data_IF_105309271987
#
_entry.id   IF_105309271987
#
_cell.length_a   1.000
_cell.length_b   1.000
_cell.length_c   1.000
_cell.angle_alpha   90.00
_cell.angle_beta   90.00
_cell.angle_gamma   90.00
#
_symmetry.space_group_name_H-M   'P 1'
#
loop_
_entity.id
_entity.type
_entity.pdbx_description
1 polymer ?
#
# COMPACT_ATOMS: atom_id res chain seq x y z
N UNK A 1 -0.09 -7.79 -34.56
CA UNK A 1 -0.82 -9.68 -34.58
C UNK A 1 -2.33 -9.52 -35.55
N UNK A 2 -3.43 -8.57 -34.81
CA UNK A 2 -4.54 -9.17 -36.32
C UNK A 2 -4.74 -7.95 -37.32
N UNK A 3 -4.56 -6.89 -37.30
CA UNK A 3 -4.06 -6.32 -38.75
C UNK A 3 -2.55 -6.74 -39.27
N UNK A 4 -1.69 -8.03 -38.99
CA UNK A 4 -0.82 -8.58 -39.56
C UNK A 4 -1.54 -9.84 -39.63
N UNK A 5 -2.33 -10.41 -39.77
CA UNK A 5 -3.15 -11.82 -40.31
C UNK A 5 -2.74 -12.93 -38.82
N UNK A 6 -2.64 -12.55 -37.83
CA UNK A 6 -2.58 -13.38 -36.77
C UNK A 6 -3.97 -13.23 -36.17
N UNK A 7 -4.83 -14.57 -36.55
CA UNK A 7 -6.23 -14.28 -36.68
C UNK A 7 -6.28 -15.42 -35.19
N UNK A 8 -7.66 -15.36 -34.48
CA UNK A 8 -7.98 -16.39 -32.81
C UNK A 8 -7.77 -18.05 -33.81
N UNK A 9 -7.53 -18.70 -34.43
CA UNK A 9 -7.04 -19.90 -34.99
C UNK A 9 -5.56 -20.17 -34.82
N UNK A 10 -5.38 -19.12 -35.30
CA UNK A 10 -3.79 -18.84 -34.91
C UNK A 10 -3.30 -19.30 -33.73
N UNK A 11 -3.87 -18.04 -32.71
CA UNK A 11 -3.45 -18.00 -31.09
C UNK A 11 -4.07 -19.41 -30.40
N UNK A 12 -5.42 -19.81 -30.95
CA UNK A 12 -5.76 -21.28 -30.39
C UNK A 12 -4.55 -22.57 -30.59
N UNK A 13 -4.29 -22.36 -31.76
CA UNK A 13 -2.67 -23.61 -32.45
C UNK A 13 -1.67 -23.46 -31.28
N UNK A 14 -1.34 -22.06 -30.99
CA UNK A 14 -0.04 -21.17 -30.23
C UNK A 14 -0.71 -22.22 -28.71
N UNK A 15 -1.57 -21.90 -28.00
CA UNK A 15 -2.38 -22.38 -26.85
C UNK A 15 -1.99 -23.93 -26.56
N UNK A 16 -2.81 -24.48 -28.05
CA UNK A 16 -2.46 -26.09 -27.75
C UNK A 16 -1.06 -26.52 -27.96
N UNK A 17 0.12 -25.83 -28.78
CA UNK A 17 1.39 -26.28 -28.93
C UNK A 17 1.86 -25.87 -27.52
N UNK A 18 1.79 -24.97 -26.82
CA UNK A 18 2.45 -24.70 -25.48
C UNK A 18 2.10 -25.84 -24.32
N UNK A 19 0.58 -26.49 -24.60
CA UNK A 19 0.41 -27.17 -23.65
C UNK A 19 0.94 -28.55 -24.00
N UNK A 20 0.92 -29.05 -25.39
CA UNK A 20 1.68 -30.31 -25.59
C UNK A 20 3.24 -30.25 -25.36
N UNK A 21 4.05 -29.26 -25.52
CA UNK A 21 5.25 -28.81 -25.59
C UNK A 21 6.08 -28.80 -23.78
N UNK A 22 4.74 -28.87 -22.98
CA UNK A 22 4.73 -28.42 -21.42
C UNK A 22 6.26 -29.61 -20.77
N UNK A 23 6.93 -29.35 -20.16
CA UNK A 23 7.79 -30.26 -19.25
C UNK A 23 6.31 -30.97 -18.20
N UNK A 24 6.20 -32.22 -17.93
CA UNK A 24 5.39 -32.92 -17.14
C UNK A 24 6.29 -33.46 -15.74
N UNK A 25 5.96 -33.52 -14.95
CA UNK A 25 6.56 -33.41 -13.50
C UNK A 25 5.32 -34.75 -13.31
N UNK A 26 6.19 -36.39 -13.51
CA UNK A 26 5.42 -37.51 -13.51
C UNK A 26 5.91 -37.92 -12.11
N UNK A 27 4.99 -37.94 -11.57
CA UNK A 27 5.53 -38.48 -9.36
C UNK A 27 4.59 -39.52 -9.63
N UNK A 28 4.46 -40.68 -9.13
CA UNK A 28 3.33 -41.67 -8.34
C UNK A 28 3.50 -41.97 -6.97
N UNK A 29 2.54 -41.97 -5.97
CA UNK A 29 2.22 -41.93 -4.92
C UNK A 29 3.06 -43.13 -4.26
N UNK A 30 3.46 -44.13 -5.13
CA UNK A 30 4.24 -45.17 -4.23
C UNK A 30 5.81 -45.10 -5.10
N UNK A 31 6.56 -44.38 -5.25
CA UNK A 31 7.52 -44.02 -5.71
C UNK A 31 8.14 -43.97 -4.44
N UNK A 32 9.64 -44.81 -4.46
CA UNK A 32 10.71 -44.22 -3.30
C UNK A 32 10.87 -42.70 -2.91
N UNK A 33 11.03 -42.69 -1.99
CA UNK A 33 11.23 -40.54 -1.53
C UNK A 33 12.53 -40.20 -2.37
N UNK A 34 13.33 -41.26 -2.36
CA UNK A 34 14.86 -40.63 -2.99
C UNK A 34 14.92 -40.52 -4.53
N UNK A 35 13.75 -40.95 -5.32
CA UNK A 35 13.60 -41.06 -6.31
C UNK A 35 12.33 -40.20 -6.86
N UNK A 36 11.49 -39.75 -6.00
CA UNK A 36 10.86 -37.91 -5.80
C UNK A 36 11.46 -37.34 -6.17
N UNK A 37 12.35 -37.09 -4.95
CA UNK A 37 13.21 -35.87 -4.40
C UNK A 37 14.20 -35.61 -5.99
N UNK A 38 14.51 -36.50 -6.30
CA UNK A 38 15.36 -36.72 -7.28
C UNK A 38 14.48 -35.96 -9.02
N UNK A 39 12.89 -36.61 -9.13
CA UNK A 39 12.55 -36.14 -10.07
C UNK A 39 12.44 -34.62 -10.15
N UNK A 40 12.05 -34.22 -8.54
CA UNK A 40 11.46 -32.83 -8.45
C UNK A 40 12.91 -31.66 -8.52
N UNK A 41 13.72 -32.40 -8.36
CA UNK A 41 15.57 -31.56 -8.06
C UNK A 41 15.57 -31.43 -9.75
N UNK A 42 15.57 -32.30 -10.44
CA UNK A 42 15.64 -32.25 -12.22
C UNK A 42 14.86 -31.83 -12.98
N UNK A 43 13.03 -31.36 -12.41
CA UNK A 43 12.38 -30.68 -12.88
C UNK A 43 12.61 -28.98 -13.34
N UNK A 44 12.20 -28.90 -14.75
CA UNK A 44 12.42 -27.87 -15.44
C UNK A 44 11.33 -26.93 -15.10
N UNK A 45 11.28 -26.74 -13.83
CA UNK A 45 10.33 -25.62 -13.21
C UNK A 45 9.97 -24.11 -13.79
N UNK A 46 11.35 -23.59 -14.40
CA UNK A 46 11.52 -22.58 -15.45
C UNK A 46 10.66 -22.94 -16.55
N UNK A 47 10.82 -24.13 -17.67
CA UNK A 47 10.35 -24.06 -18.90
C UNK A 47 9.07 -24.58 -19.12
N UNK A 48 8.76 -25.05 -17.44
CA UNK A 48 7.11 -25.27 -17.27
C UNK A 48 6.14 -23.95 -17.09
N UNK A 49 7.24 -23.04 -15.95
CA UNK A 49 6.23 -22.04 -16.00
C UNK A 49 6.39 -20.76 -16.49
N UNK A 50 7.01 -21.14 -17.72
CA UNK A 50 7.34 -20.45 -18.79
C UNK A 50 6.37 -20.53 -20.25
N UNK A 51 5.94 -21.79 -20.34
CA UNK A 51 5.34 -22.72 -21.17
C UNK A 51 3.56 -22.26 -20.82
N UNK A 52 3.24 -22.12 -19.09
CA UNK A 52 2.11 -21.85 -18.68
C UNK A 52 1.75 -20.60 -19.24
N UNK A 53 2.50 -19.63 -18.26
CA UNK A 53 2.43 -17.86 -19.19
C UNK A 53 2.21 -17.86 -20.07
N UNK A 54 2.94 -17.98 -21.36
CA UNK A 54 2.74 -18.41 -23.02
C UNK A 54 0.79 -18.62 -22.98
N UNK A 55 0.77 -20.00 -22.94
CA UNK A 55 -0.24 -20.45 -23.16
C UNK A 55 -1.51 -19.94 -22.11
N UNK A 56 -1.37 -19.26 -21.15
CA UNK A 56 -2.14 -17.87 -20.79
C UNK A 56 -2.24 -16.78 -21.74
N UNK A 57 -1.12 -15.94 -22.47
CA UNK A 57 -1.22 -14.99 -22.79
C UNK A 57 -1.68 -15.42 -24.09
N UNK A 58 -1.58 -16.19 -24.96
CA UNK A 58 -2.12 -16.41 -26.13
C UNK A 58 -3.71 -16.99 -25.82
N UNK A 59 -4.21 -17.83 -24.95
CA UNK A 59 -5.34 -18.46 -24.65
C UNK A 59 -6.53 -16.65 -24.46
N UNK A 60 -5.77 -15.70 -23.25
CA UNK A 60 -6.66 -14.27 -23.33
C UNK A 60 -6.42 -13.75 -25.27
N UNK A 61 -5.26 -13.34 -25.58
CA UNK A 61 -5.37 -13.07 -27.06
C UNK A 61 -6.09 -13.35 -28.05
N UNK A 62 -6.62 -14.78 -27.78
CA UNK A 62 -7.69 -15.84 -28.98
C UNK A 62 -9.27 -15.12 -28.80
N UNK A 63 -9.54 -14.60 -27.32
CA UNK A 63 -10.72 -14.28 -27.01
C UNK A 63 -10.84 -12.83 -27.87
N UNK A 64 -11.86 -12.68 -28.55
CA UNK A 64 -12.54 -11.46 -28.99
C UNK A 64 -12.91 -10.70 -27.65
N UNK A 65 -12.21 -10.39 -26.91
CA UNK A 65 -12.74 -9.39 -25.79
C UNK A 65 -12.26 -7.67 -26.28
N UNK A 66 -13.34 -6.93 -25.89
CA UNK A 66 -12.88 -5.47 -25.98
C UNK A 66 -12.49 -5.09 -25.03
N UNK A 67 -11.79 -5.64 -23.83
CA UNK A 67 -11.67 -5.45 -22.82
C UNK A 67 -10.65 -6.31 -22.43
N UNK A 68 -9.54 -6.56 -23.42
CA UNK A 68 -8.43 -7.51 -23.25
C UNK A 68 -7.28 -6.75 -22.61
N UNK A 69 -7.25 -5.44 -22.83
CA UNK A 69 -6.71 -4.73 -22.39
C UNK A 69 -6.54 -4.40 -21.04
N UNK A 70 -8.12 -4.78 -20.14
CA UNK A 70 -8.09 -5.19 -18.64
C UNK A 70 -7.27 -6.09 -18.18
N UNK A 71 -6.70 -6.60 -18.66
CA UNK A 71 -5.52 -8.02 -18.28
C UNK A 71 -4.37 -8.03 -19.15
N UNK A 72 -4.25 -7.32 -20.42
CA UNK A 72 -3.05 -7.84 -21.08
C UNK A 72 -2.50 -6.32 -21.28
N UNK A 73 -1.26 -5.94 -21.04
CA UNK A 73 -0.12 -4.48 -21.01
C UNK A 73 0.30 -4.90 -21.99
N UNK A 74 1.30 -4.02 -22.61
CA UNK A 74 2.72 -3.82 -23.55
C UNK A 74 3.23 -2.85 -22.64
N UNK A 75 4.69 -3.66 -22.30
CA UNK A 75 5.69 -3.05 -21.61
C UNK A 75 7.06 -2.98 -22.47
N UNK A 76 7.69 -1.59 -22.55
CA UNK A 76 9.00 -1.90 -22.96
C UNK A 76 10.11 -1.87 -22.01
N UNK A 77 10.57 -3.05 -22.08
CA UNK A 77 12.02 -3.50 -20.84
C UNK A 77 13.05 -3.06 -21.42
N UNK A 78 14.17 -2.38 -20.64
CA UNK A 78 15.21 -2.15 -21.37
C UNK A 78 16.16 -2.73 -20.71
N UNK A 79 17.37 -3.36 -21.38
CA UNK A 79 18.05 -4.27 -20.51
C UNK A 79 19.70 -4.28 -21.61
N UNK A 80 20.89 -4.10 -21.02
CA UNK A 80 22.30 -4.08 -21.46
C UNK A 80 22.00 -3.28 -22.48
N UNK A 81 21.42 -2.15 -22.57
CA UNK A 81 21.49 -1.37 -24.25
C UNK A 81 20.35 -1.40 -24.95
N UNK A 82 19.90 -2.55 -24.90
CA UNK A 82 18.88 -2.70 -25.39
C UNK A 82 17.09 -2.18 -25.05
N UNK A 83 16.32 -2.27 -26.03
CA UNK A 83 14.49 -2.51 -25.86
C UNK A 83 14.10 -3.47 -26.08
N UNK A 84 13.73 -4.14 -25.23
CA UNK A 84 12.37 -5.23 -25.40
C UNK A 84 11.23 -4.75 -25.54
N UNK A 85 10.30 -5.33 -25.95
CA UNK A 85 8.87 -5.20 -26.01
C UNK A 85 8.35 -6.51 -25.09
N UNK A 86 7.52 -6.66 -24.26
CA UNK A 86 7.40 -7.73 -23.77
C UNK A 86 5.22 -7.61 -23.21
N UNK A 87 4.76 -8.69 -23.06
CA UNK A 87 3.32 -8.60 -22.97
C UNK A 87 3.12 -9.18 -21.62
N UNK A 88 2.37 -8.07 -20.82
CA UNK A 88 2.44 -8.78 -19.37
C UNK A 88 1.10 -9.40 -19.31
N UNK A 89 0.45 -10.17 -19.16
CA UNK A 89 -0.96 -11.04 -18.43
C UNK A 89 -1.32 -10.46 -16.77
N UNK A 90 -2.00 -9.65 -16.35
CA UNK A 90 -2.22 -8.78 -14.91
C UNK A 90 -3.38 -10.37 -14.69
N UNK A 91 -3.26 -11.27 -13.77
CA UNK A 91 -4.22 -12.32 -13.08
C UNK A 91 -3.87 -12.24 -11.52
N UNK A 92 -4.65 -12.80 -11.24
CA UNK A 92 -4.66 -13.43 -9.94
C UNK A 92 -5.23 -14.48 -9.53
N UNK A 93 -4.46 -15.66 -8.59
CA UNK A 93 -4.70 -16.50 -8.10
C UNK A 93 -6.07 -16.81 -7.16
N UNK A 94 -7.18 -17.45 -7.71
CA UNK A 94 -8.59 -17.83 -6.45
C UNK A 94 -7.67 -18.24 -5.51
N UNK A 95 -8.47 -17.63 -4.46
CA UNK A 95 -8.66 -18.95 -3.41
C UNK A 95 -8.91 -20.41 -3.03
N UNK A 96 -8.34 -21.35 -3.12
CA UNK A 96 -9.41 -22.51 -2.90
C UNK A 96 -10.52 -22.93 -1.98
N UNK A 97 -11.54 -23.22 -3.00
CA UNK A 97 -12.88 -23.10 -1.99
C UNK A 97 -12.71 -24.94 -1.21
N UNK A 98 -11.79 -25.55 -1.10
CA UNK A 98 -11.88 -26.63 -0.15
C UNK A 98 -12.91 -26.70 1.32
N UNK A 99 -13.14 -25.32 1.73
CA UNK A 99 -13.52 -25.49 2.80
C UNK A 99 -14.39 -24.02 2.96
N UNK A 100 -15.15 -24.13 4.19
CA UNK A 100 -15.87 -22.76 4.56
C UNK A 100 -14.97 -21.44 5.24
N UNK A 101 -15.01 -20.53 4.38
CA UNK A 101 -14.10 -19.22 4.54
C UNK A 101 -14.55 -18.30 5.27
N UNK A 102 -13.70 -18.04 6.68
CA UNK A 102 -13.82 -16.64 7.40
C UNK A 102 -12.68 -15.98 7.23
N UNK A 103 -12.72 -14.39 6.68
CA UNK A 103 -11.98 -13.45 6.88
C UNK A 103 -12.20 -12.53 7.56
N UNK A 104 -11.27 -12.19 8.81
CA UNK A 104 -10.86 -11.11 9.75
C UNK A 104 -9.87 -10.01 9.10
N UNK A 105 -10.70 -9.28 9.12
CA UNK A 105 -9.68 -8.26 8.54
C UNK A 105 -10.26 -6.65 8.86
N UNK A 106 -9.38 -5.61 9.94
CA UNK A 106 -9.97 -4.72 10.22
C UNK A 106 -10.23 -3.47 9.57
N UNK A 107 -9.95 -3.32 8.43
CA UNK A 107 -9.40 -2.73 7.59
C UNK A 107 -10.27 -3.49 5.59
N UNK A 108 -10.97 -4.08 5.60
CA UNK A 108 -11.66 -5.38 5.05
C UNK A 108 -12.16 -3.65 3.59
N UNK A 109 -12.07 -4.48 2.50
CA UNK A 109 -12.74 -3.63 1.86
C UNK A 109 -14.00 -4.61 1.07
N UNK A 110 -15.22 -4.25 1.12
CA UNK A 110 -16.30 -4.90 0.31
C UNK A 110 -15.93 -5.58 -1.06
N UNK A 111 -15.45 -4.77 -2.03
CA UNK A 111 -15.07 -5.21 -3.35
C UNK A 111 -13.93 -5.92 -4.11
N UNK A 112 -12.42 -5.73 -3.01
CA UNK A 112 -11.87 -6.80 -3.08
C UNK A 112 -12.09 -8.06 -2.02
N UNK A 113 -13.28 -8.02 -1.27
CA UNK A 113 -13.24 -9.51 -0.38
C UNK A 113 -14.34 -9.98 -1.05
N UNK A 114 -15.56 -9.49 -2.37
CA UNK A 114 -15.72 -10.08 -2.72
C UNK A 114 -15.37 -10.41 -4.00
N UNK A 115 -14.49 -10.07 -4.23
CA UNK A 115 -13.52 -10.62 -5.87
C UNK A 115 -12.67 -11.71 -5.24
N UNK A 116 -12.09 -11.76 -3.74
CA UNK A 116 -11.40 -12.96 -3.24
C UNK A 116 -12.34 -13.97 -3.18
N UNK A 117 -13.27 -13.66 -2.78
CA UNK A 117 -14.93 -14.60 -1.83
C UNK A 117 -15.63 -13.89 -2.44
N UNK A 118 -16.46 -14.26 -3.49
CA UNK A 118 -17.55 -14.12 -4.18
C UNK A 118 -18.38 -14.71 -3.50
N UNK A 119 -19.51 -13.76 -2.69
CA UNK A 119 -21.08 -14.00 -2.15
C UNK A 119 -20.45 -14.04 -0.55
N UNK A 120 -19.34 -13.74 -0.23
CA UNK A 120 -18.99 -13.63 1.13
C UNK A 120 -19.95 -12.32 2.19
N UNK A 121 -20.47 -12.63 2.94
CA UNK A 121 -21.44 -11.75 3.94
C UNK A 121 -20.01 -10.99 4.57
N UNK A 122 -20.04 -9.82 4.18
CA UNK A 122 -19.57 -8.52 4.81
C UNK A 122 -19.69 -8.15 6.57
N UNK A 123 -19.19 -7.89 7.26
CA UNK A 123 -19.96 -7.77 8.66
C UNK A 123 -19.02 -6.47 9.28
N UNK A 124 -19.26 -5.33 9.20
CA UNK A 124 -18.61 -4.24 9.82
C UNK A 124 -18.84 -4.16 11.50
N UNK A 125 -17.66 -4.19 12.71
CA UNK A 125 -17.82 -3.83 13.70
C UNK A 125 -16.78 -2.47 13.66
N UNK A 126 -17.28 -1.34 14.12
CA UNK A 126 -16.58 -0.03 14.74
C UNK A 126 -16.76 0.10 15.95
N UNK A 127 -15.76 0.86 15.86
CA UNK A 127 -15.25 1.04 17.59
C UNK A 127 -14.69 2.88 17.34
N UNK A 128 -15.18 3.46 18.32
CA UNK A 128 -14.56 4.72 18.28
C UNK A 128 -13.14 4.74 19.02
N UNK A 129 -11.93 5.43 18.90
CA UNK A 129 -11.01 5.57 19.52
C UNK A 129 -10.97 6.48 20.32
N UNK A 130 -10.26 6.42 21.94
CA UNK A 130 -9.93 7.19 22.79
C UNK A 130 -9.03 7.56 22.49
N UNK A 131 -8.56 8.75 21.56
CA UNK A 131 -7.39 9.06 22.01
C UNK A 131 -7.39 11.17 21.12
N UNK A 132 -6.87 12.27 21.67
CA UNK A 132 -6.31 13.19 21.03
C UNK A 132 -5.88 12.89 19.43
N UNK A 133 -6.46 13.39 18.88
CA UNK A 133 -6.03 13.33 17.25
C UNK A 133 -5.84 14.49 16.86
N UNK A 134 -4.73 14.89 16.52
CA UNK A 134 -4.27 15.90 15.54
C UNK A 134 -4.06 16.04 14.33
N UNK A 135 -4.16 16.44 13.58
CA UNK A 135 -4.10 16.38 12.25
C UNK A 135 -3.79 17.54 11.38
N UNK A 136 -2.35 17.47 10.54
CA UNK A 136 -2.29 18.36 9.52
C UNK A 136 -2.72 18.69 8.69
N UNK A 137 -3.25 19.62 8.29
CA UNK A 137 -4.60 19.68 6.70
C UNK A 137 -3.57 20.14 5.62
N UNK A 138 -2.84 20.69 5.27
CA UNK A 138 -1.98 21.70 4.60
C UNK A 138 -1.36 20.86 3.72
N UNK A 139 -0.86 20.08 4.26
CA UNK A 139 0.48 19.18 3.94
C UNK A 139 0.06 17.86 3.69
N UNK A 140 1.06 17.05 2.35
CA UNK A 140 0.76 15.23 2.62
C UNK A 140 2.28 15.13 3.11
N UNK A 141 3.39 15.45 3.44
CA UNK A 141 4.88 15.15 3.63
C UNK A 141 5.23 14.43 2.67
N UNK A 142 5.05 13.93 1.39
CA UNK A 142 5.63 13.12 0.41
C UNK A 142 7.39 12.90 0.64
N UNK A 143 7.24 11.97 0.12
CA UNK A 143 9.21 11.27 0.61
C UNK A 143 10.08 12.70 -0.68
N UNK A 144 8.87 12.80 -1.66
CA UNK A 144 9.63 13.92 -2.53
C UNK A 144 9.42 15.48 -2.19
N UNK A 145 8.59 15.61 -1.09
CA UNK A 145 8.82 16.68 -0.48
C UNK A 145 9.76 17.07 0.48
N UNK A 146 10.04 16.14 1.31
CA UNK A 146 11.09 15.54 2.59
C UNK A 146 12.20 15.75 2.67
N UNK A 147 12.32 14.74 1.14
CA UNK A 147 13.44 14.98 0.32
C UNK A 147 14.40 15.15 -0.68
N UNK A 148 13.54 16.58 -0.95
CA UNK A 148 13.98 17.26 -2.01
C UNK A 148 15.76 17.79 -1.51
N UNK A 149 16.21 18.34 -2.33
CA UNK A 149 17.55 18.23 -2.06
C UNK A 149 18.34 19.50 -1.46
N UNK A 150 17.26 20.49 -2.07
CA UNK A 150 17.51 22.06 -1.55
C UNK A 150 16.77 22.42 0.05
N UNK A 151 15.32 21.99 -0.26
CA UNK A 151 14.50 23.01 1.08
C UNK A 151 14.04 21.43 1.84
N UNK A 152 14.65 20.15 1.28
CA UNK A 152 13.81 19.05 2.34
C UNK A 152 15.06 19.24 3.61
N UNK A 153 16.57 19.36 4.09
CA UNK A 153 17.24 19.75 4.97
C UNK A 153 16.03 20.38 5.96
N UNK A 154 15.98 21.65 5.61
CA UNK A 154 14.92 22.37 6.80
C UNK A 154 13.74 21.96 7.34
N UNK A 155 12.99 21.44 6.41
CA UNK A 155 11.23 20.59 6.37
C UNK A 155 11.80 19.18 7.46
N UNK A 156 13.02 18.62 7.41
CA UNK A 156 13.53 17.24 8.42
C UNK A 156 13.83 18.45 9.39
N UNK A 157 14.21 19.18 9.68
CA UNK A 157 14.51 20.14 10.82
C UNK A 157 13.58 20.39 11.54
N UNK A 158 12.14 20.42 11.14
CA UNK A 158 11.03 21.03 11.55
C UNK A 158 10.30 19.47 11.95
N UNK A 159 10.66 18.54 11.23
CA UNK A 159 10.17 17.54 11.76
C UNK A 159 10.75 16.93 13.04
N UNK A 160 11.94 16.89 13.21
CA UNK A 160 12.97 16.18 14.54
C UNK A 160 12.14 17.78 15.23
N UNK A 161 11.90 18.81 15.42
CA UNK A 161 11.19 19.74 16.43
C UNK A 161 10.41 19.11 16.87
N UNK A 162 9.29 18.43 16.15
CA UNK A 162 8.04 17.96 16.37
C UNK A 162 7.89 16.94 17.09
N UNK A 163 9.22 16.01 16.60
CA UNK A 163 9.09 14.38 17.16
C UNK A 163 9.85 14.74 18.75
N UNK A 164 10.69 15.77 19.18
CA UNK A 164 11.35 16.05 20.24
C UNK A 164 10.57 16.59 21.15
N UNK A 165 9.48 17.81 20.84
CA UNK A 165 8.74 17.84 21.61
C UNK A 165 7.83 17.04 22.06
N UNK A 166 7.09 16.03 20.98
CA UNK A 166 6.12 15.14 21.62
C UNK A 166 6.48 14.11 22.33
N UNK A 167 8.01 14.25 22.31
CA UNK A 167 9.06 12.85 23.05
C UNK A 167 8.94 13.95 24.55
N UNK A 168 9.29 15.25 24.84
CA UNK A 168 8.88 15.81 25.96
C UNK A 168 8.04 15.75 26.55
N UNK A 169 6.36 15.64 25.89
CA UNK A 169 5.36 15.72 26.59
C UNK A 169 4.96 14.09 26.40
N UNK A 170 5.04 13.35 25.88
CA UNK A 170 4.87 12.34 26.27
C UNK A 170 4.78 11.68 27.51
N UNK A 171 3.76 10.99 27.92
CA UNK A 171 3.32 10.77 29.53
C UNK A 171 4.50 9.19 29.59
N UNK A 172 4.61 8.17 28.44
CA UNK A 172 5.04 7.01 27.98
C UNK A 172 6.01 7.65 26.45
N UNK A 173 6.46 6.18 25.81
CA UNK A 173 7.33 6.49 24.80
C UNK A 173 6.42 6.72 23.63
N UNK A 174 7.15 7.15 22.62
CA UNK A 174 6.66 7.91 21.15
C UNK A 174 6.80 6.85 20.90
N UNK A 175 5.85 6.40 19.32
CA UNK A 175 6.03 5.45 18.29
C UNK A 175 6.24 6.26 17.32
N UNK A 176 7.43 6.83 16.30
CA UNK A 176 7.35 7.69 15.03
C UNK A 176 7.23 6.49 13.65
N UNK A 177 5.77 6.78 13.03
CA UNK A 177 6.33 6.09 11.99
C UNK A 177 6.55 6.94 10.74
N UNK A 178 7.45 6.43 9.74
CA UNK A 178 7.91 7.08 8.69
C UNK A 178 8.32 6.28 7.68
N UNK A 179 8.75 6.52 6.25
CA UNK A 179 9.33 5.80 5.52
C UNK A 179 11.10 5.65 5.94
N UNK A 180 11.10 4.31 5.23
CA UNK A 180 12.46 4.11 5.56
C UNK A 180 13.38 4.84 4.73
N UNK A 181 13.39 5.67 4.01
CA UNK A 181 13.87 6.41 2.80
C UNK A 181 13.91 7.85 3.58
N UNK A 182 12.78 8.35 4.28
CA UNK A 182 12.88 9.57 5.56
C UNK A 182 13.28 9.21 6.45
N UNK A 183 13.62 7.98 7.26
CA UNK A 183 13.77 7.46 8.55
C UNK A 183 15.40 7.87 8.55
N UNK A 184 16.10 6.91 7.38
CA UNK A 184 17.62 7.20 7.25
C UNK A 184 17.93 9.00 7.19
N UNK A 185 17.51 9.78 6.13
CA UNK A 185 17.14 11.06 5.70
C UNK A 185 17.29 11.93 7.77
N UNK A 186 16.06 11.72 8.68
CA UNK A 186 16.56 11.90 9.43
C UNK A 186 17.43 11.82 10.68
N UNK A 187 17.60 10.72 10.53
CA UNK A 187 19.23 9.85 11.17
C UNK A 187 20.61 10.63 10.82
N UNK A 188 20.77 11.03 9.50
CA UNK A 188 22.12 11.39 9.00
C UNK A 188 21.80 12.89 9.62
N UNK A 189 20.58 13.71 9.43
CA UNK A 189 20.49 15.35 9.62
C UNK A 189 20.48 15.16 11.31
N UNK A 190 19.76 14.47 12.02
CA UNK A 190 20.32 14.22 13.55
C UNK A 190 21.78 13.74 14.08
N UNK A 191 22.84 13.96 12.87
CA UNK A 191 23.94 13.46 13.43
C UNK A 191 24.21 11.57 14.15
N UNK A 192 23.43 10.72 13.53
CA UNK A 192 23.45 9.31 13.70
C UNK A 192 22.96 9.07 12.66
N UNK A 193 24.04 8.62 11.55
CA UNK A 193 23.61 7.84 9.89
C UNK A 193 23.63 6.43 10.00
N UNK A 194 22.73 5.83 9.86
CA UNK A 194 22.17 4.51 9.59
C UNK A 194 22.27 4.05 8.65
N UNK A 195 22.36 2.55 8.18
CA UNK A 195 22.39 2.29 6.44
C UNK A 195 21.18 1.45 6.71
N UNK A 196 20.29 2.18 5.36
CA UNK A 196 19.13 1.71 5.24
C UNK A 196 18.88 0.23 4.81
N UNK A 197 19.52 -0.77 4.52
CA UNK A 197 20.06 -2.25 4.34
C UNK A 197 20.25 -2.64 5.29
N UNK A 198 20.62 -2.20 6.63
CA UNK A 198 20.76 -2.67 7.94
C UNK A 198 19.34 -2.49 8.98
N UNK A 199 18.38 -3.74 9.18
CA UNK A 199 17.19 -3.45 9.51
C UNK A 199 17.37 -3.32 11.00
N UNK A 200 17.94 -3.65 11.82
CA UNK A 200 18.59 -3.03 13.29
C UNK A 200 18.82 -2.12 13.17
N UNK A 201 19.37 -1.08 12.48
CA UNK A 201 20.04 0.36 12.55
C UNK A 201 18.85 0.84 12.44
N UNK A 202 17.41 0.92 11.68
CA UNK A 202 16.24 1.35 11.32
C UNK A 202 15.72 1.26 12.50
N UNK A 203 15.87 0.53 13.62
CA UNK A 203 15.11 0.55 14.79
C UNK A 203 16.19 1.59 16.09
N UNK A 204 17.10 2.07 15.89
CA UNK A 204 17.76 2.74 16.73
C UNK A 204 16.69 4.58 17.04
N UNK A 205 16.93 4.52 17.89
CA UNK A 205 15.74 5.45 18.47
C UNK A 205 16.36 6.69 18.05
N UNK A 206 15.24 7.86 17.20
CA UNK A 206 15.07 8.29 17.11
C UNK A 206 15.12 10.09 18.02
N UNK A 207 15.85 10.98 18.43
CA UNK A 207 15.19 11.57 19.38
C UNK A 207 14.76 11.14 20.29
N UNK A 208 15.05 10.23 20.70
CA UNK A 208 14.12 9.32 21.65
C UNK A 208 12.04 8.68 21.53
N UNK A 209 12.19 8.84 20.47
CA UNK A 209 10.91 8.04 19.47
C UNK A 209 11.41 6.42 19.65
N UNK A 210 10.94 5.96 19.58
CA UNK A 210 10.64 4.11 18.66
C UNK A 210 10.36 4.49 17.08
N UNK A 211 11.48 4.46 16.55
CA UNK A 211 11.32 4.31 15.10
C UNK A 211 10.41 2.91 14.02
N UNK A 212 9.72 3.64 13.58
CA UNK A 212 9.24 2.07 12.67
C UNK A 212 8.53 2.61 11.55
N UNK A 213 8.49 1.78 9.92
CA UNK A 213 7.83 1.93 9.20
C UNK A 213 6.53 1.82 8.49
N UNK A 214 6.44 1.77 7.39
CA UNK A 214 4.76 1.54 6.62
C UNK A 214 5.17 0.18 5.89
N UNK A 215 4.47 -0.86 6.51
CA UNK A 215 4.48 -2.41 5.64
C UNK A 215 4.41 -3.27 6.31
N UNK A 216 4.78 -4.47 5.95
CA UNK A 216 3.94 -6.16 6.96
C UNK A 216 4.58 -5.77 8.18
N UNK A 217 5.70 -5.45 8.94
CA UNK A 217 6.52 -5.48 9.80
C UNK A 217 5.61 -4.48 10.76
N UNK A 218 4.38 -4.17 10.58
CA UNK A 218 3.84 -2.95 11.34
C UNK A 218 2.44 -4.13 11.65
N UNK A 219 2.32 -4.92 10.77
CA UNK A 219 0.95 -6.15 10.91
C UNK A 219 1.84 -7.12 12.36
N UNK A 220 0.57 -7.19 13.15
CA UNK A 220 0.36 -8.86 13.87
C UNK A 220 1.52 -8.73 15.40
N UNK A 221 1.92 -7.15 15.65
CA UNK A 221 2.52 -7.26 16.47
C UNK A 221 2.20 -6.01 18.02
N UNK A 222 1.89 -6.50 19.28
CA UNK A 222 1.34 -6.05 20.07
C UNK A 222 2.01 -5.13 21.19
N UNK A 223 3.45 -4.97 20.75
CA UNK A 223 4.24 -4.25 21.42
C UNK A 223 3.93 -2.68 21.88
N UNK A 224 3.16 -2.43 21.23
CA UNK A 224 3.09 -0.27 20.91
C UNK A 224 1.70 -0.17 22.13
N UNK A 225 0.97 -0.75 22.45
CA UNK A 225 -0.04 -1.10 23.42
C UNK A 225 0.02 0.18 24.49
N UNK A 226 1.29 0.33 25.33
CA UNK A 226 2.13 0.64 26.34
C UNK A 226 2.27 2.46 25.69
N UNK A 227 2.74 2.42 24.71
CA UNK A 227 2.85 3.83 24.13
C UNK A 227 1.74 4.76 24.34
N UNK A 228 2.23 6.05 24.72
CA UNK A 228 0.96 6.96 24.93
C UNK A 228 0.98 7.79 24.06
N UNK A 229 1.86 8.01 22.56
CA UNK A 229 1.75 8.76 21.86
C UNK A 229 2.74 8.14 20.15
N UNK A 230 1.93 8.45 19.28
CA UNK A 230 2.26 8.33 17.80
C UNK A 230 2.17 9.45 16.85
N UNK A 231 3.63 9.47 16.24
CA UNK A 231 3.39 10.66 15.79
C UNK A 231 3.65 9.98 13.66
N UNK A 232 3.04 10.30 13.00
CA UNK A 232 3.01 9.64 11.38
C UNK A 232 3.00 10.48 10.53
N UNK A 233 4.44 10.73 9.62
CA UNK A 233 4.79 11.71 8.87
C UNK A 233 4.88 10.92 7.92
N UNK A 234 4.18 11.47 6.64
CA UNK A 234 4.11 11.29 5.35
C UNK A 234 2.36 9.93 5.21
N UNK A 235 2.79 9.21 4.16
CA UNK A 235 1.78 7.97 3.96
C UNK A 235 2.43 7.05 2.88
N UNK A 236 2.07 6.05 3.01
CA UNK A 236 2.52 4.82 2.13
C UNK A 236 1.86 4.70 0.81
N UNK A 237 2.13 5.19 -0.47
CA UNK A 237 1.49 5.04 -1.31
C UNK A 237 2.29 4.31 -2.48
N UNK A 238 1.71 3.48 -2.95
CA UNK A 238 2.69 2.57 -4.32
C UNK A 238 2.98 3.55 -5.82
N UNK A 239 3.80 3.15 -6.53
CA UNK A 239 3.94 4.03 -7.91
C UNK A 239 2.37 3.55 -8.80
N UNK A 240 2.47 4.17 -9.66
CA UNK A 240 0.53 4.74 -9.97
C UNK A 240 0.67 3.26 -11.15
N UNK A 241 1.88 2.88 -11.69
CA UNK A 241 1.77 2.00 -12.51
C UNK A 241 1.70 0.46 -12.01
N UNK A 242 2.32 0.17 -10.59
CA UNK A 242 2.41 -0.84 -9.96
C UNK A 242 0.74 -0.89 -9.17
N UNK A 243 0.15 0.15 -9.02
CA UNK A 243 -1.07 0.25 -8.62
C UNK A 243 -1.84 -0.40 -9.55
N UNK A 244 -1.70 0.33 -10.91
CA UNK A 244 -2.22 -0.12 -12.15
C UNK A 244 -2.63 -1.56 -12.61
N UNK A 245 -1.16 -2.21 -12.07
CA UNK A 245 -1.08 -3.86 -12.44
C UNK A 245 -1.51 -4.73 -11.18
N UNK A 246 -1.80 -4.02 -9.80
CA UNK A 246 -2.24 -4.91 -9.32
C UNK A 246 -3.78 -4.55 -9.41
N UNK A 247 -4.83 -3.59 -9.65
CA UNK A 247 -5.78 -3.68 -9.56
C UNK A 247 -6.33 -4.12 -11.27
N UNK A 248 -5.76 -4.19 -12.15
CA UNK A 248 -5.81 -5.55 -13.28
C UNK A 248 -5.72 -6.84 -13.24
N UNK A 249 -4.83 -7.29 -12.23
CA UNK A 249 -4.56 -8.15 -11.52
C UNK A 249 -5.62 -8.78 -11.22
N UNK A 250 -6.43 -8.08 -10.16
CA UNK A 250 -7.47 -8.46 -9.52
C UNK A 250 -8.66 -8.18 -9.92
N UNK A 251 -8.95 -7.39 -10.97
CA UNK A 251 -10.21 -6.80 -11.28
C UNK A 251 -10.41 -6.65 -12.95
N UNK A 252 -9.64 -7.06 -13.38
CA UNK A 252 -9.38 -7.45 -14.90
C UNK A 252 -10.15 -8.23 -16.15
N UNK A 253 -10.67 -8.95 -15.19
CA UNK A 253 -11.57 -10.52 -15.34
C UNK A 253 -12.69 -9.89 -15.78
N UNK A 254 -13.24 -8.83 -14.86
CA UNK A 254 -14.54 -7.85 -15.42
C UNK A 254 -15.14 -7.94 -16.75
N UNK A 255 -14.56 -7.64 -17.69
CA UNK A 255 -14.93 -7.19 -19.08
C UNK A 255 -15.16 -6.15 -19.30
N UNK A 256 -14.78 -5.19 -17.76
CA UNK A 256 -14.54 -3.62 -18.12
C UNK A 256 -13.42 -2.89 -18.40
N UNK A 257 -13.53 -2.19 -20.00
CA UNK A 257 -12.19 -1.14 -19.89
C UNK A 257 -11.81 -0.56 -18.61
N UNK A 258 -9.93 -0.40 -18.59
CA UNK A 258 -9.21 -0.25 -17.89
C UNK A 258 -8.74 1.48 -17.96
N UNK A 259 -9.50 2.54 -17.17
CA UNK A 259 -9.05 3.96 -17.30
C UNK A 259 -7.35 4.19 -16.49
N UNK A 260 -6.69 4.17 -17.28
CA UNK A 260 -5.53 4.59 -16.88
C UNK A 260 -5.35 6.02 -16.41
N UNK A 261 -4.31 6.42 -15.39
CA UNK A 261 -4.30 7.54 -15.31
C UNK A 261 -3.24 8.08 -16.06
N UNK A 262 -3.54 9.35 -16.19
CA UNK A 262 -3.09 10.10 -17.09
C UNK A 262 -1.43 10.73 -16.72
N UNK A 263 -0.83 10.55 -17.38
CA UNK A 263 0.95 10.54 -16.81
C UNK A 263 1.74 11.37 -15.77
N UNK A 264 1.72 11.03 -14.38
CA UNK A 264 2.55 11.63 -13.12
C UNK A 264 1.80 11.85 -11.96
N UNK A 265 0.50 11.98 -11.91
CA UNK A 265 -0.17 12.48 -10.58
C UNK A 265 -1.49 12.02 -10.96
N UNK A 266 -2.29 11.41 -8.97
CA UNK A 266 -3.57 10.97 -9.07
C UNK A 266 -4.49 12.29 -9.12
N UNK A 267 -5.74 12.99 -9.88
CA UNK A 267 -6.63 13.82 -10.11
C UNK A 267 -6.89 13.71 -8.65
N UNK A 268 -7.67 15.64 -8.51
CA UNK A 268 -8.28 15.52 -7.17
C UNK A 268 -9.85 15.24 -7.07
N UNK A 269 -10.00 14.52 -5.84
CA UNK A 269 -11.31 13.96 -5.59
C UNK A 269 -11.64 14.65 -4.13
N UNK A 270 -13.20 14.61 -3.91
CA UNK A 270 -13.51 15.25 -3.18
C UNK A 270 -13.36 14.22 -1.60
N UNK A 271 -12.78 15.19 -0.57
CA UNK A 271 -12.77 14.06 0.65
C UNK A 271 -13.38 14.93 1.95
N UNK A 272 -12.90 14.72 2.78
CA UNK A 272 -13.79 15.53 4.15
C UNK A 272 -13.04 14.57 5.50
N UNK A 273 -13.06 15.44 6.35
CA UNK A 273 -12.20 15.43 7.36
C UNK A 273 -13.77 14.98 8.46
N UNK A 274 -13.45 13.53 9.18
CA UNK A 274 -14.35 13.32 10.48
C UNK A 274 -14.22 13.65 11.71
N UNK A 275 -14.69 15.25 12.15
CA UNK A 275 -14.03 15.77 13.45
C UNK A 275 -15.01 14.86 14.54
N UNK A 276 -14.43 14.79 15.60
CA UNK A 276 -14.70 14.39 16.75
C UNK A 276 -16.28 14.94 17.34
N UNK A 277 -16.92 15.64 16.96
CA UNK A 277 -17.97 16.37 17.68
C UNK A 277 -18.88 15.41 16.25
N UNK A 278 -18.33 15.21 15.17
CA UNK A 278 -19.35 14.58 14.29
C UNK A 278 -19.42 15.23 12.75
N UNK A 279 -19.00 16.15 12.60
CA UNK A 279 -19.08 17.24 11.59
C UNK A 279 -17.95 16.58 10.80
N UNK A 280 -18.07 17.25 9.54
CA UNK A 280 -17.41 16.70 8.38
C UNK A 280 -16.46 18.59 7.66
N UNK A 281 -15.52 18.19 7.94
CA UNK A 281 -14.75 19.51 7.29
C UNK A 281 -14.11 18.86 5.73
N UNK A 282 -14.76 19.21 4.59
CA UNK A 282 -14.67 19.07 3.25
C UNK A 282 -12.93 20.01 2.80
N UNK A 283 -12.60 18.80 1.73
CA UNK A 283 -11.45 18.83 1.50
C UNK A 283 -11.22 18.00 0.46
N UNK A 284 -9.48 18.15 -0.28
CA UNK A 284 -9.97 17.50 -1.31
C UNK A 284 -8.88 16.45 -1.01
N UNK A 285 -8.58 15.16 -2.16
CA UNK A 285 -7.69 14.13 -1.82
C UNK A 285 -6.95 13.23 -3.34
N UNK A 286 -6.11 13.22 -3.31
CA UNK A 286 -5.71 12.41 -4.92
C UNK A 286 -6.26 11.04 -4.78
N UNK A 287 -7.12 11.00 -5.79
CA UNK A 287 -7.06 9.27 -5.58
C UNK A 287 -7.38 9.11 -7.65
N UNK A 288 -7.97 7.64 -7.54
CA UNK A 288 -7.30 7.18 -9.26
C UNK A 288 -8.60 7.39 -9.39
N UNK A 289 -9.04 7.54 -11.08
CA UNK A 289 -10.40 8.01 -11.78
C UNK A 289 -10.96 6.30 -11.91
N UNK A 290 -10.38 5.45 -12.25
CA UNK A 290 -10.91 4.26 -11.98
C UNK A 290 -11.06 3.67 -10.66
N UNK A 291 -12.34 3.16 -10.24
CA UNK A 291 -12.77 2.65 -8.96
C UNK A 291 -12.21 1.23 -8.22
N UNK A 292 -11.34 0.67 -9.64
CA UNK A 292 -11.10 -0.71 -8.86
C UNK A 292 -9.58 -0.51 -8.45
N UNK A 293 -8.44 0.65 -9.08
CA UNK A 293 -7.41 1.17 -8.83
C UNK A 293 -7.61 2.26 -7.46
N UNK A 294 -8.96 2.91 -7.49
CA UNK A 294 -9.14 3.88 -6.24
C UNK A 294 -9.45 2.83 -4.56
N UNK A 295 -10.07 1.56 -5.22
CA UNK A 295 -9.86 0.79 -3.74
C UNK A 295 -8.85 0.20 -3.21
N UNK A 296 -7.85 -0.28 -3.98
CA UNK A 296 -6.44 -0.77 -4.11
C UNK A 296 -5.30 0.30 -3.17
N UNK A 297 -5.34 1.57 -4.05
CA UNK A 297 -4.92 2.83 -3.15
C UNK A 297 -5.58 2.65 -1.68
N UNK A 298 -6.90 3.55 -1.48
CA UNK A 298 -7.28 3.42 -0.41
C UNK A 298 -6.77 2.34 1.20
N UNK A 299 -6.41 1.13 0.19
CA UNK A 299 -6.05 0.22 1.18
C UNK A 299 -4.77 0.28 1.77
N UNK A 300 -4.02 0.27 0.37
CA UNK A 300 -2.41 0.78 0.82
C UNK A 300 -2.12 1.67 1.03
N UNK A 301 -2.63 3.01 1.10
CA UNK A 301 -2.16 4.15 1.74
C UNK A 301 -3.18 4.53 2.75
N UNK A 302 -4.69 4.70 3.04
CA UNK A 302 -5.46 5.37 4.01
C UNK A 302 -5.17 4.24 5.10
N UNK A 303 -5.70 2.80 4.62
CA UNK A 303 -5.67 2.09 5.53
C UNK A 303 -4.55 1.35 5.96
N UNK A 304 -3.44 1.41 5.57
CA UNK A 304 -1.90 1.37 6.31
C UNK A 304 -1.52 2.70 7.39
N UNK A 305 -1.99 3.67 7.42
CA UNK A 305 -1.38 4.51 8.36
C UNK A 305 -3.07 4.35 9.10
N UNK A 306 -3.79 3.73 8.95
CA UNK A 306 -5.42 3.76 10.51
C UNK A 306 -4.64 2.50 10.97
N UNK A 307 -4.11 1.05 10.15
CA UNK A 307 -3.54 0.03 10.98
C UNK A 307 -2.24 0.67 11.71
N UNK A 308 -1.14 1.54 11.39
CA UNK A 308 -0.13 1.66 12.16
C UNK A 308 -0.86 2.88 13.64
N UNK A 309 -1.53 3.64 13.63
CA UNK A 309 -2.48 4.02 15.04
C UNK A 309 -2.88 2.99 15.56
N UNK A 310 -3.46 1.80 15.24
CA UNK A 310 -4.37 0.99 15.42
C UNK A 310 -3.15 0.30 16.92
N UNK A 311 -1.87 0.38 16.68
CA UNK A 311 -0.65 -0.28 17.42
C UNK A 311 -0.99 0.03 18.62
N UNK A 312 -1.71 1.55 18.75
CA UNK A 312 -2.11 1.66 20.34
C UNK A 312 -2.78 1.34 20.88
N UNK A 313 -3.82 0.66 20.33
CA UNK A 313 -5.20 0.21 21.04
C UNK A 313 -5.61 0.66 21.44
N UNK A 314 -6.35 1.79 20.84
CA UNK A 314 -7.24 2.91 21.06
C UNK A 314 -8.61 2.91 21.50
N UNK A 315 -8.95 2.10 21.88
CA UNK A 315 -10.22 0.96 22.42
C UNK A 315 -10.70 0.94 23.95
N UNK A 316 -10.88 1.40 24.78
CA UNK A 316 -10.84 1.59 25.85
C UNK A 316 -8.87 1.82 26.32
N UNK A 317 -8.42 2.58 26.21
CA UNK A 317 -7.37 2.59 26.31
C UNK A 317 -7.00 2.45 28.23
N UNK A 318 -5.79 1.66 28.64
CA UNK A 318 -5.51 2.12 29.81
C UNK A 318 -4.64 3.56 30.16
N UNK A 319 -4.48 4.56 29.28
CA UNK A 319 -3.98 5.66 29.69
C UNK A 319 -4.48 6.37 28.52
N UNK A 320 -4.26 7.46 28.52
CA UNK A 320 -4.52 8.61 27.74
C UNK A 320 -3.47 8.92 26.22
N UNK A 321 -4.15 8.42 25.49
CA UNK A 321 -3.50 8.54 24.10
C UNK A 321 -3.39 9.79 23.16
N UNK A 322 -2.46 9.91 22.74
CA UNK A 322 -2.07 11.14 21.49
C UNK A 322 -2.14 10.41 20.03
N UNK A 323 -2.58 11.26 19.21
CA UNK A 323 -2.18 10.41 17.85
C UNK A 323 -2.10 11.64 16.86
N UNK A 324 -0.63 12.02 15.88
CA UNK A 324 -0.61 13.10 15.57
C UNK A 324 -0.19 12.22 14.47
N UNK A 325 -0.93 12.94 13.32
CA UNK A 325 -0.93 12.84 12.31
C UNK A 325 -0.10 14.14 11.29
N UNK A 326 1.32 13.99 10.85
CA UNK A 326 1.47 15.27 10.00
C UNK A 326 1.18 15.54 8.55
N UNK A 327 0.16 14.13 8.19
CA UNK A 327 -0.40 14.08 6.44
C UNK A 327 -1.56 14.77 6.42
N UNK A 328 -1.89 15.15 5.48
CA UNK A 328 -3.17 15.96 5.24
C UNK A 328 -4.15 14.74 4.36
N UNK A 329 -4.02 13.42 4.80
CA UNK A 329 -4.45 12.52 3.82
C UNK A 329 -5.57 12.11 4.80
N UNK A 330 -6.80 12.78 4.53
CA UNK A 330 -8.20 12.21 4.89
C UNK A 330 -7.90 10.65 5.59
N UNK A 331 -8.63 10.37 6.85
CA UNK A 331 -8.57 9.02 6.68
C UNK A 331 -9.62 8.31 7.12
N UNK A 332 -10.72 7.40 6.51
CA UNK A 332 -12.06 7.18 6.75
C UNK A 332 -12.23 6.66 8.09
N UNK A 333 -13.33 7.18 9.05
CA UNK A 333 -13.81 6.79 10.10
C UNK A 333 -12.99 7.47 11.03
N UNK A 334 -11.99 8.11 10.60
CA UNK A 334 -10.96 8.54 12.10
C UNK A 334 -11.67 9.91 12.83
N UNK A 335 -12.31 9.78 13.96
CA UNK A 335 -12.55 11.25 14.41
C UNK A 335 -11.48 11.87 14.85
N UNK A 336 -11.28 13.26 14.31
CA UNK A 336 -9.99 13.97 14.16
C UNK A 336 -10.26 15.01 15.85
N UNK A 337 -9.76 15.23 16.64
CA UNK A 337 -9.60 16.14 17.57
C UNK A 337 -9.48 17.76 16.69
N UNK A 338 -8.71 17.73 16.60
CA UNK A 338 -8.32 19.12 15.79
C UNK A 338 -7.45 18.93 14.59
N UNK A 339 -7.69 19.79 13.93
CA UNK A 339 -6.77 20.10 12.34
C UNK A 339 -6.22 21.12 12.69
N UNK A 340 -5.22 21.71 12.38
CA UNK A 340 -3.77 22.31 12.01
C UNK A 340 -3.23 22.27 11.09
N UNK A 341 -2.31 23.70 10.86
CA UNK A 341 -1.69 23.94 9.75
C UNK A 341 -0.06 23.20 10.32
N UNK A 342 1.18 22.72 8.82
CA UNK A 342 2.10 22.37 9.02
C UNK A 342 3.22 23.59 10.17
N UNK A 343 2.88 24.82 9.43
CA UNK A 343 3.87 25.95 10.58
C UNK A 343 3.25 25.95 11.87
N UNK A 344 1.78 25.91 12.20
CA UNK A 344 1.56 26.05 13.21
C UNK A 344 1.99 24.63 14.33
N UNK A 345 1.75 23.69 13.60
CA UNK A 345 2.27 22.09 14.53
C UNK A 345 4.47 22.77 14.66
N UNK A 346 4.95 23.09 13.64
CA UNK A 346 6.22 23.27 14.15
C UNK A 346 6.54 23.83 15.69
N UNK A 347 5.86 25.29 14.86
CA UNK A 347 5.42 26.26 16.17
C UNK A 347 4.83 25.52 17.59
N UNK A 348 4.44 24.96 18.16
CA UNK A 348 3.58 24.09 18.68
C UNK A 348 2.38 24.80 19.40
N UNK A 349 1.69 25.36 18.14
CA UNK A 349 0.67 26.28 18.54
C UNK A 349 -0.59 25.68 18.18
N UNK A 350 -0.93 24.03 18.12
CA UNK A 350 -1.50 23.65 18.01
C UNK A 350 -2.84 23.41 18.54
N UNK A 351 -3.03 23.81 19.82
CA UNK A 351 -3.50 23.89 20.95
C UNK A 351 -4.21 25.38 21.24
N UNK A 352 -3.49 26.18 20.87
CA UNK A 352 -4.29 28.17 20.56
C UNK A 352 -5.53 28.22 19.57
N UNK A 353 -6.16 28.74 20.40
CA UNK A 353 -7.63 29.12 19.96
C UNK A 353 -7.34 29.61 18.31
N UNK A 354 -6.17 30.61 18.78
CA UNK A 354 -6.24 31.12 16.77
C UNK A 354 -4.84 31.65 16.65
N UNK A 355 -4.09 30.21 16.25
CA UNK A 355 -2.34 30.65 16.06
C UNK A 355 -2.38 31.38 14.48
N UNK A 356 -3.03 31.74 13.52
CA UNK A 356 -3.18 32.35 11.97
C UNK A 356 -3.95 33.55 12.16
N UNK A 357 -4.58 34.37 13.49
CA UNK A 357 -5.17 35.46 13.16
C UNK A 357 -6.76 35.03 12.16
N UNK A 358 -7.04 34.02 11.82
CA UNK A 358 -8.48 34.25 10.71
C UNK A 358 -9.40 33.72 11.69
N UNK A 359 -10.58 35.09 11.78
CA UNK A 359 -12.02 34.25 11.93
C UNK A 359 -12.97 34.30 10.61
#
# INVERSE_FOLDING_TARGET
MRHEGIGSDTLEAFVNAEAEARPELKIAPWEAPDAMDFRIAMFDVRGFRASWKREAIFRRLAQEDPALDAQLTLETLHENGGARSVIKLHSYEPLPRDAPLMLLDADADPEITNRLAEGARFLRIESRPEAEIVQVSDRTLSNSWLLDSEKGPQRRADLLTIIEREVQNASNQVLLVVTKAVLTALHRDAGTPIDLSDEAALLTPLRGATPRWFGPRMQGVNDFEVYSTILIAGRMQQPIPALEADARGLFGHDGDPFEESPSGMLPEHPGAYLMRNGSLIHTRRRSHSDARARVLLEQSRECSTLQAIARLRLVAPKTPKRVVILSSLPLPGLPISQLTKWKVMVAGLESEADPNGFQ
#
